data_IF_230625113035
#
_entry.id   IF_230625113035
#
_cell.length_a   1.000
_cell.length_b   1.000
_cell.length_c   1.000
_cell.angle_alpha   90.00
_cell.angle_beta   90.00
_cell.angle_gamma   90.00
#
_symmetry.space_group_name_H-M   'P 1'
#
loop_
_entity.id
_entity.type
_entity.pdbx_description
1 polymer ?
#
# COMPACT_ATOMS: atom_id res chain seq x y z
N UNK A 1 17.23 29.86 13.37
CA UNK A 1 17.18 28.66 13.22
C UNK A 1 16.70 27.48 12.25
N UNK A 2 18.23 27.53 11.27
CA UNK A 2 17.91 26.51 10.31
C UNK A 2 17.69 25.40 10.31
N UNK A 3 17.17 24.70 11.51
CA UNK A 3 17.19 23.65 11.55
C UNK A 3 16.02 23.10 11.71
N UNK A 4 14.74 24.03 12.27
CA UNK A 4 13.57 24.20 11.85
C UNK A 4 13.13 24.03 10.50
N UNK A 5 13.50 25.09 9.88
CA UNK A 5 13.17 25.42 8.60
C UNK A 5 13.89 23.93 7.56
N UNK A 6 15.10 23.66 7.75
CA UNK A 6 15.04 22.21 6.81
C UNK A 6 14.05 21.18 7.47
N UNK A 7 13.39 21.13 8.63
CA UNK A 7 13.00 20.12 9.09
C UNK A 7 11.28 20.31 8.06
N UNK A 8 11.14 21.73 8.50
CA UNK A 8 9.42 22.19 7.51
C UNK A 8 9.58 21.77 6.32
N UNK A 9 10.51 21.98 5.75
CA UNK A 9 11.12 21.81 3.98
C UNK A 9 11.10 20.44 3.96
N UNK A 10 10.91 19.53 4.89
CA UNK A 10 10.78 17.66 4.64
C UNK A 10 9.67 17.77 5.01
N UNK A 11 9.02 18.52 5.92
CA UNK A 11 7.51 17.91 6.24
C UNK A 11 6.81 17.95 4.75
N UNK A 12 6.20 18.89 4.69
CA UNK A 12 5.49 19.72 3.50
C UNK A 12 5.33 18.57 2.65
N UNK A 13 6.36 18.06 1.52
CA UNK A 13 6.36 16.70 0.71
C UNK A 13 5.85 15.62 1.20
N UNK A 14 6.29 15.34 2.70
CA UNK A 14 6.05 13.89 3.19
C UNK A 14 3.92 14.40 3.75
N UNK A 15 4.43 15.08 4.49
CA UNK A 15 2.72 15.64 4.48
C UNK A 15 1.85 15.13 3.33
N UNK A 16 2.16 15.87 2.29
CA UNK A 16 1.60 15.75 0.55
C UNK A 16 1.49 14.31 0.18
N UNK A 17 2.35 13.71 0.38
CA UNK A 17 2.95 12.62 -0.17
C UNK A 17 1.80 11.35 0.85
N UNK A 18 1.28 11.88 1.88
CA UNK A 18 0.39 10.90 2.84
C UNK A 18 -0.86 10.81 2.16
N UNK A 19 -1.50 12.04 1.40
CA UNK A 19 -2.86 12.10 1.21
C UNK A 19 -3.06 11.35 -0.28
N UNK A 20 -1.87 11.15 -1.04
CA UNK A 20 -2.18 10.04 -2.65
C UNK A 20 -2.65 8.97 -1.91
N UNK A 21 -2.48 8.23 -0.29
CA UNK A 21 -3.51 6.91 -0.82
C UNK A 21 -5.30 7.32 -0.71
N UNK A 22 -5.29 8.49 0.19
CA UNK A 22 -6.83 8.60 0.37
C UNK A 22 -7.50 9.55 -0.70
N UNK A 23 -6.16 10.02 -1.68
CA UNK A 23 -7.08 10.18 -2.88
C UNK A 23 -7.28 9.00 -3.68
N UNK A 24 -6.31 8.58 -4.37
CA UNK A 24 -7.14 6.90 -4.78
C UNK A 24 -7.92 5.96 -4.00
N UNK A 25 -8.30 6.21 -2.78
CA UNK A 25 -9.28 5.45 -2.20
C UNK A 25 -10.53 6.17 -2.50
N UNK A 26 -10.84 7.12 -2.54
CA UNK A 26 -12.12 8.13 -3.06
C UNK A 26 -12.01 8.13 -4.47
N UNK A 27 -11.15 8.22 -5.27
CA UNK A 27 -11.13 7.62 -7.11
C UNK A 27 -12.06 6.27 -6.86
N UNK A 28 -11.40 5.56 -6.52
CA UNK A 28 -11.98 4.25 -6.20
C UNK A 28 -13.41 3.92 -6.35
N UNK A 29 -13.43 4.57 -4.83
CA UNK A 29 -14.81 4.56 -4.81
C UNK A 29 -15.91 5.00 -5.35
N UNK A 30 -15.90 6.20 -5.89
CA UNK A 30 -16.35 7.06 -7.00
C UNK A 30 -16.78 5.54 -8.51
N UNK A 31 -15.60 5.10 -8.78
CA UNK A 31 -15.81 4.20 -9.76
C UNK A 31 -16.51 3.03 -9.22
N UNK A 32 -16.10 2.49 -8.11
CA UNK A 32 -17.14 1.13 -7.91
C UNK A 32 -18.54 2.02 -7.00
N UNK A 33 -18.61 3.01 -6.41
CA UNK A 33 -20.06 3.47 -6.76
C UNK A 33 -21.73 3.02 -7.72
N UNK A 34 -21.01 2.70 -8.95
CA UNK A 34 -22.01 2.61 -9.73
C UNK A 34 -22.24 0.99 -9.79
N UNK A 35 -21.38 0.10 -9.07
CA UNK A 35 -21.38 -1.22 -9.51
C UNK A 35 -22.31 -1.84 -8.14
N UNK A 36 -22.90 -2.89 -8.85
CA UNK A 36 -23.85 -3.67 -7.75
C UNK A 36 -24.80 -2.66 -7.05
N UNK A 37 -25.38 -1.62 -7.38
CA UNK A 37 -26.26 -0.82 -6.48
C UNK A 37 -25.46 0.17 -5.35
N UNK A 38 -23.84 0.01 -5.12
CA UNK A 38 -23.62 1.06 -4.10
C UNK A 38 -22.93 -0.27 -3.36
N UNK A 39 -22.93 -1.73 -3.33
CA UNK A 39 -22.64 -2.48 -2.68
C UNK A 39 -21.14 -2.58 -3.06
N UNK A 40 -20.57 -2.72 -4.29
CA UNK A 40 -19.40 -2.28 -4.73
C UNK A 40 -18.00 -1.51 -3.49
N UNK A 41 -18.70 -0.55 -3.60
CA UNK A 41 -17.84 0.54 -2.70
C UNK A 41 -17.51 -0.53 -1.11
N UNK A 42 -18.70 -0.64 -0.45
CA UNK A 42 -18.76 -1.72 0.93
C UNK A 42 -17.27 -2.93 0.38
N UNK A 43 -17.51 -3.78 -0.54
CA UNK A 43 -17.54 -5.01 -0.76
C UNK A 43 -15.50 -4.47 -0.95
N UNK A 44 -15.10 -3.75 -1.73
CA UNK A 44 -13.75 -2.99 -1.89
C UNK A 44 -13.27 -2.74 -0.32
N UNK A 45 -13.93 -2.03 0.21
CA UNK A 45 -13.38 -1.38 1.64
C UNK A 45 -13.31 -2.48 2.13
N UNK A 46 -14.13 -2.82 2.65
CA UNK A 46 -13.84 -4.84 3.26
C UNK A 46 -13.01 -5.42 3.05
N UNK A 47 -12.34 -5.65 1.72
CA UNK A 47 -11.72 -6.67 1.14
C UNK A 47 -9.97 -5.91 0.65
N UNK A 48 -10.21 -4.95 1.17
CA UNK A 48 -8.88 -3.80 1.10
C UNK A 48 -8.38 -3.40 2.27
N UNK A 49 -9.20 -2.89 3.83
CA UNK A 49 -8.98 -3.08 4.80
C UNK A 49 -7.95 -4.31 5.12
N UNK A 50 -8.64 -5.82 4.80
CA UNK A 50 -8.48 -6.71 5.50
C UNK A 50 -6.99 -7.22 5.15
N UNK A 51 -6.65 -7.28 3.75
CA UNK A 51 -5.43 -7.54 3.42
C UNK A 51 -4.17 -6.49 3.51
N UNK A 52 -4.41 -5.45 3.73
CA UNK A 52 -3.90 -4.17 4.39
C UNK A 52 -3.62 -4.56 5.60
N UNK A 53 -4.45 -4.93 6.35
CA UNK A 53 -4.01 -5.39 8.10
C UNK A 53 -2.97 -6.25 7.85
N UNK A 54 -2.78 -7.39 6.95
CA UNK A 54 -2.34 -8.63 6.95
C UNK A 54 -0.94 -8.29 6.49
N UNK A 55 -1.08 -7.25 5.43
CA UNK A 55 0.36 -7.17 4.85
C UNK A 55 1.00 -6.34 5.66
N UNK A 56 0.56 -5.40 5.87
CA UNK A 56 0.80 -3.83 6.85
C UNK A 56 1.74 -4.34 8.31
N UNK A 57 0.93 -5.44 8.81
CA UNK A 57 1.61 -5.45 10.32
C UNK A 57 2.99 -6.47 9.95
N UNK A 58 3.62 -7.14 8.74
CA UNK A 58 4.25 -7.44 8.16
C UNK A 58 5.37 -6.32 7.66
N UNK A 59 4.75 -5.43 6.91
CA UNK A 59 5.80 -4.62 5.58
C UNK A 59 6.30 -3.34 6.63
N UNK A 60 5.19 -2.98 8.18
CA UNK A 60 5.56 -1.97 8.97
C UNK A 60 6.46 -2.67 9.58
N UNK A 61 6.65 -3.78 10.29
CA UNK A 61 7.32 -4.16 11.21
C UNK A 61 8.80 -4.29 10.25
N UNK A 62 8.90 -5.25 9.39
CA UNK A 62 10.16 -4.91 8.37
C UNK A 62 10.34 -3.53 8.50
N UNK A 63 9.83 -2.52 7.93
CA UNK A 63 10.78 -1.10 7.44
C UNK A 63 10.81 -0.43 8.61
N UNK A 64 9.79 -0.36 9.87
CA UNK A 64 10.25 0.49 11.03
C UNK A 64 11.65 -0.41 11.61
N UNK A 65 12.23 -2.04 11.31
CA UNK A 65 13.48 -2.20 11.71
C UNK A 65 14.94 -1.96 11.25
N UNK A 66 14.15 -1.71 9.86
CA UNK A 66 15.60 -2.06 8.86
C UNK A 66 16.03 0.12 8.88
N UNK A 67 14.80 0.82 8.61
CA UNK A 67 14.92 2.04 8.68
C UNK A 67 15.90 2.97 9.28
N UNK A 68 16.36 2.65 10.70
CA UNK A 68 17.55 3.33 11.22
C UNK A 68 19.09 2.88 10.52
N UNK A 69 19.18 1.84 10.28
CA UNK A 69 20.47 1.02 10.03
C UNK A 69 20.85 1.98 8.69
N UNK A 70 19.60 2.10 7.43
CA UNK A 70 19.20 2.62 6.29
C UNK A 70 19.54 4.32 6.41
N UNK A 71 19.01 4.87 7.21
CA UNK A 71 19.43 6.02 7.90
C UNK A 71 20.69 6.10 8.76
N UNK A 72 21.28 4.97 8.99
CA UNK A 72 22.92 5.91 9.37
C UNK A 72 23.82 5.24 8.07
N UNK A 73 23.28 4.36 7.04
CA UNK A 73 24.24 3.81 6.03
C UNK A 73 24.55 5.30 4.85
N UNK A 74 22.96 6.16 5.09
CA UNK A 74 22.86 7.60 4.30
C UNK A 74 23.48 8.27 5.04
N UNK A 75 23.71 8.99 6.36
CA UNK A 75 24.16 9.81 6.83
C UNK A 75 25.82 9.62 6.44
N UNK A 76 26.37 8.65 6.63
CA UNK A 76 27.91 8.19 6.54
C UNK A 76 28.51 8.16 4.82
N UNK A 77 27.58 8.53 3.91
CA UNK A 77 27.82 8.08 2.32
C UNK A 77 28.35 6.53 1.74
N UNK A 78 28.06 5.50 2.74
CA UNK A 78 27.62 4.00 2.67
C UNK A 78 26.80 3.74 1.76
N UNK A 79 26.61 3.93 0.60
CA UNK A 79 26.30 3.76 -0.89
C UNK A 79 26.37 1.81 -0.92
N UNK A 80 27.57 1.49 -0.90
CA UNK A 80 27.35 -0.22 -0.93
C UNK A 80 26.53 -0.98 0.02
N UNK A 81 26.87 -0.33 1.47
CA UNK A 81 25.98 -0.62 2.38
C UNK A 81 24.48 -0.56 2.95
N UNK A 82 24.15 0.62 1.97
CA UNK A 82 23.07 1.07 2.17
C UNK A 82 22.09 -0.09 0.64
N UNK A 83 22.69 0.12 -0.54
CA UNK A 83 22.51 -1.21 -1.51
C UNK A 83 22.03 -2.44 -1.25
N UNK A 84 22.56 -2.92 -0.12
CA UNK A 84 22.84 -4.52 -0.03
C UNK A 84 21.89 -4.77 1.26
N UNK A 85 22.07 -3.69 2.08
CA UNK A 85 20.29 -3.54 2.81
C UNK A 85 19.23 -3.63 2.29
N UNK A 86 19.40 -2.74 1.07
CA UNK A 86 17.61 -2.58 0.47
C UNK A 86 17.50 -3.98 -0.18
N UNK A 87 18.19 -4.40 -0.51
CA UNK A 87 18.32 -5.61 -1.34
C UNK A 87 17.87 -6.88 -0.74
N UNK A 88 18.51 -7.11 0.36
CA UNK A 88 18.54 -8.15 0.86
C UNK A 88 16.95 -7.62 1.86
N UNK A 89 16.70 -6.73 2.47
CA UNK A 89 15.37 -6.17 2.61
C UNK A 89 13.76 -6.80 1.65
N UNK A 90 14.41 -6.15 0.62
CA UNK A 90 13.39 -6.95 -0.66
C UNK A 90 13.53 -8.09 -0.91
N UNK A 91 14.75 -8.79 -0.96
CA UNK A 91 14.74 -10.12 -1.09
C UNK A 91 13.88 -11.24 0.09
N UNK A 92 14.47 -10.93 1.15
CA UNK A 92 13.62 -11.17 2.39
C UNK A 92 11.83 -10.92 2.47
N UNK A 93 11.66 -9.58 1.74
CA UNK A 93 10.04 -8.81 2.18
C UNK A 93 9.09 -9.77 0.96
N UNK A 94 10.08 -10.02 -0.14
CA UNK A 94 9.30 -10.79 -1.33
C UNK A 94 8.94 -12.18 -0.81
N UNK A 95 9.82 -12.66 -0.11
CA UNK A 95 9.92 -14.39 0.32
C UNK A 95 9.05 -14.59 1.00
N UNK A 96 8.40 -13.51 2.29
CA UNK A 96 7.18 -13.92 2.99
C UNK A 96 6.33 -13.27 2.49
N UNK A 97 5.84 -12.41 1.41
CA UNK A 97 4.91 -11.65 1.02
C UNK A 97 4.30 -12.56 -0.11
N UNK A 98 4.98 -12.95 -0.42
CA UNK A 98 4.42 -13.81 -1.69
C UNK A 98 3.65 -15.02 -1.42
N UNK A 99 4.04 -16.14 -0.34
CA UNK A 99 3.49 -17.35 0.48
C UNK A 99 2.28 -16.64 0.89
N UNK A 100 2.35 -14.91 1.60
CA UNK A 100 1.22 -14.64 2.41
C UNK A 100 0.48 -14.26 1.24
N UNK A 101 0.97 -13.69 0.26
CA UNK A 101 -0.12 -12.80 -0.84
C UNK A 101 -1.32 -14.14 -1.21
N UNK A 102 -0.32 -15.75 -2.06
CA UNK A 102 -1.19 -16.71 -2.35
C UNK A 102 -2.21 -17.16 -0.84
N UNK A 103 -1.65 -17.03 0.03
CA UNK A 103 -2.79 -17.94 1.04
C UNK A 103 -4.21 -16.99 1.48
N UNK A 104 -3.63 -15.32 1.38
CA UNK A 104 -4.79 -14.58 1.12
C UNK A 104 -5.51 -14.71 0.06
N UNK A 105 -5.56 -15.15 -0.90
CA UNK A 105 -5.88 -15.11 -2.05
C UNK A 105 -6.71 -16.29 -2.15
N UNK A 106 -6.19 -17.38 -1.65
CA UNK A 106 -6.93 -18.93 -1.82
C UNK A 106 -7.91 -18.67 -0.86
N UNK A 107 -7.31 -18.09 0.41
CA UNK A 107 -9.11 -18.36 1.53
C UNK A 107 -9.60 -16.78 2.17
N UNK A 108 -9.22 -16.18 0.91
CA UNK A 108 -10.48 -14.99 0.27
C UNK A 108 -11.60 -15.07 1.22
N UNK A 109 -12.69 -16.25 0.37
CA UNK A 109 -13.77 -16.24 0.66
C UNK A 109 -14.06 -16.70 2.43
N UNK A 110 -13.61 -17.75 2.69
CA UNK A 110 -13.07 -18.46 4.09
C UNK A 110 -13.03 -17.10 5.21
N UNK A 111 -11.78 -16.53 4.94
CA UNK A 111 -11.45 -15.32 5.51
C UNK A 111 -12.90 -14.08 5.66
N UNK A 112 -13.37 -13.70 4.76
CA UNK A 112 -14.73 -12.68 4.49
C UNK A 112 -15.57 -13.55 5.46
N UNK A 113 -16.05 -14.72 5.05
CA UNK A 113 -16.91 -15.35 5.88
C UNK A 113 -17.02 -15.47 7.23
N UNK A 114 -15.58 -15.61 7.40
CA UNK A 114 -14.88 -15.91 9.52
C UNK A 114 -15.27 -14.43 9.78
N UNK A 115 -14.99 -13.49 9.00
CA UNK A 115 -14.70 -12.41 9.98
C UNK A 115 -16.20 -11.42 9.73
N UNK A 116 -16.55 -11.10 8.85
CA UNK A 116 -17.53 -10.84 8.36
C UNK A 116 -19.26 -11.32 8.27
N UNK A 117 -18.89 -12.30 7.97
CA UNK A 117 -19.92 -13.40 8.01
C UNK A 117 -21.45 -13.49 8.76
N UNK A 118 -21.97 -13.34 8.75
CA UNK A 118 -23.71 -13.25 9.46
C UNK A 118 -24.28 -11.93 9.89
N UNK A 119 -25.29 -11.88 10.83
CA UNK A 119 -26.14 -10.80 10.80
C UNK A 119 -26.55 -10.26 9.43
N UNK A 120 -25.93 -8.64 9.01
CA UNK A 120 -27.55 -8.24 7.69
C UNK A 120 -25.82 -8.95 6.56
N UNK A 121 -25.22 -9.59 6.76
CA UNK A 121 -24.35 -9.70 5.74
C UNK A 121 -24.63 -10.90 5.20
N UNK A 122 -24.82 -10.66 3.66
CA UNK A 122 -25.44 -11.54 2.93
C UNK A 122 -24.48 -12.71 2.53
N UNK A 123 -24.35 -13.78 1.83
CA UNK A 123 -23.85 -14.95 1.22
C UNK A 123 -23.13 -14.34 -0.21
N UNK A 124 -24.00 -13.17 -0.79
CA UNK A 124 -23.96 -12.60 -1.88
C UNK A 124 -22.47 -11.41 -1.66
N UNK A 125 -23.13 -10.76 -0.64
CA UNK A 125 -22.17 -9.40 -0.28
C UNK A 125 -20.69 -10.62 0.46
N UNK A 126 -20.15 -11.47 0.98
CA UNK A 126 -19.58 -12.32 1.25
C UNK A 126 -18.53 -12.43 -0.40
N UNK A 127 -19.06 -13.31 -0.89
CA UNK A 127 -18.70 -13.40 -2.25
C UNK A 127 -18.35 -12.52 -3.09
N UNK A 128 -18.74 -11.32 -3.00
CA UNK A 128 -18.32 -10.02 -3.91
C UNK A 128 -17.06 -9.17 -2.98
N UNK A 129 -17.00 -9.38 -1.74
CA UNK A 129 -16.12 -9.00 -0.79
C UNK A 129 -15.02 -9.97 -0.72
N UNK A 130 -14.95 -11.05 -0.92
CA UNK A 130 -14.01 -12.24 -1.54
C UNK A 130 -13.15 -11.93 -2.38
N UNK A 131 -14.16 -11.72 -4.09
CA UNK A 131 -13.73 -11.06 -4.83
C UNK A 131 -12.84 -10.57 -4.79
N UNK A 132 -13.48 -9.00 -4.35
CA UNK A 132 -12.54 -7.70 -4.13
C UNK A 132 -10.99 -7.99 -3.52
N UNK A 133 -11.35 -8.88 -1.91
CA UNK A 133 -10.14 -9.07 -1.59
C UNK A 133 -9.04 -10.30 -2.51
N UNK A 134 -9.52 -10.58 -3.22
CA UNK A 134 -8.53 -11.87 -3.79
C UNK A 134 -7.93 -11.04 -5.17
N UNK A 135 -8.35 -9.91 -5.71
CA UNK A 135 -7.82 -9.03 -6.33
C UNK A 135 -7.11 -7.85 -6.08
N UNK A 136 -7.21 -7.37 -5.20
CA UNK A 136 -6.43 -6.08 -4.69
C UNK A 136 -5.49 -6.89 -3.83
N UNK A 137 -5.45 -8.22 -3.02
CA UNK A 137 -4.28 -8.75 -2.54
C UNK A 137 -3.07 -8.89 -3.77
N UNK A 138 -3.65 -9.19 -5.15
CA UNK A 138 -2.26 -9.16 -5.58
C UNK A 138 -1.23 -7.62 -5.89
N UNK A 139 -1.82 -6.51 -5.09
CA UNK A 139 -0.86 -5.10 -4.69
C UNK A 139 -0.41 -5.49 -3.54
N UNK A 140 -0.34 -6.86 -3.16
CA UNK A 140 0.36 -6.80 -1.19
C UNK A 140 1.90 -6.87 -1.55
N UNK A 141 2.38 -7.04 -2.90
CA UNK A 141 3.79 -7.39 -3.42
C UNK A 141 4.23 -5.50 -3.64
N UNK A 142 3.53 -4.79 -4.75
CA UNK A 142 3.45 -3.31 -4.97
C UNK A 142 3.86 -2.54 -3.78
N UNK A 143 2.77 -3.10 -2.67
CA UNK A 143 2.56 -1.89 -1.13
C UNK A 143 4.05 -2.55 -0.56
N UNK A 144 4.45 -3.49 -0.56
CA UNK A 144 6.17 -4.08 -0.02
C UNK A 144 6.92 -3.19 -0.60
N UNK A 145 7.35 -3.08 -1.50
CA UNK A 145 8.26 -2.57 -2.22
C UNK A 145 8.29 -1.34 -2.31
N UNK A 146 6.67 -0.83 -2.58
CA UNK A 146 6.82 1.06 -2.25
C UNK A 146 6.98 1.10 -1.22
N UNK A 147 6.86 0.64 0.23
CA UNK A 147 7.44 0.67 1.53
C UNK A 147 8.53 1.00 1.77
N UNK A 148 9.06 0.26 1.55
CA UNK A 148 11.06 -0.22 1.18
C UNK A 148 11.38 0.99 0.36
N UNK A 149 10.95 1.31 -1.08
CA UNK A 149 11.55 2.26 -1.41
C UNK A 149 11.31 3.54 -0.89
N UNK A 150 10.25 4.00 -0.19
CA UNK A 150 9.96 5.09 0.20
C UNK A 150 10.91 5.00 1.66
N UNK A 151 11.63 4.23 2.62
CA UNK A 151 11.98 4.88 3.36
C UNK A 151 13.16 4.78 2.82
N UNK A 152 13.84 4.15 1.92
CA UNK A 152 15.23 4.87 1.04
C UNK A 152 15.43 6.10 0.74
N UNK A 153 14.17 5.96 -0.08
CA UNK A 153 14.39 8.02 -0.11
C UNK A 153 14.27 8.79 1.50
N UNK A 154 13.58 8.73 2.05
CA UNK A 154 13.17 9.55 3.51
C UNK A 154 14.95 9.20 4.59
N UNK A 155 15.11 7.71 4.11
CA UNK A 155 17.22 7.72 4.80
C UNK A 155 18.02 8.60 3.75
N UNK A 156 17.63 9.25 2.77
CA UNK A 156 18.01 10.33 1.99
C UNK A 156 18.33 11.70 1.76
N UNK A 157 17.11 11.83 3.20
CA UNK A 157 16.33 13.22 3.08
C UNK A 157 15.71 13.75 1.84
N UNK A 158 15.04 12.80 0.82
CA UNK A 158 14.50 12.83 -0.18
C UNK A 158 12.90 12.61 -0.32
N UNK A 159 12.09 13.45 0.28
CA UNK A 159 10.96 13.56 -0.13
C UNK A 159 10.22 13.94 -1.19
N UNK A 160 11.12 14.42 -1.91
CA UNK A 160 10.21 14.64 -3.31
C UNK A 160 10.30 13.73 -4.43
N UNK A 161 11.16 12.66 -3.95
CA UNK A 161 11.08 11.40 -5.20
C UNK A 161 9.60 10.74 -4.93
N UNK A 162 9.15 10.22 -3.88
CA UNK A 162 8.26 9.37 -3.30
C UNK A 162 7.09 10.38 -3.72
N UNK A 163 6.94 11.78 -3.51
CA UNK A 163 5.99 12.27 -3.59
C UNK A 163 5.49 12.09 -4.78
N UNK A 164 6.40 12.63 -6.08
CA UNK A 164 6.38 13.04 -7.75
C UNK A 164 5.66 11.41 -7.92
N UNK A 165 6.05 10.15 -7.54
CA UNK A 165 6.12 8.97 -7.73
C UNK A 165 4.57 8.43 -7.07
N UNK A 166 4.12 9.04 -5.99
CA UNK A 166 2.72 9.05 -5.77
C UNK A 166 2.24 9.97 -6.51
N UNK A 167 2.01 11.17 -7.11
CA UNK A 167 1.21 12.28 -8.04
C UNK A 167 1.32 11.35 -9.58
N UNK A 168 2.37 10.03 -9.77
CA UNK A 168 1.65 9.48 -10.87
C UNK A 168 1.22 8.44 -10.90
N UNK A 169 1.35 8.01 -9.93
CA UNK A 169 0.57 6.74 -9.50
C UNK A 169 -1.21 7.19 -9.39
N UNK A 170 -1.15 8.12 -8.88
CA UNK A 170 -2.97 8.37 -9.16
C UNK A 170 -3.45 8.76 -10.51
N UNK A 171 -2.32 9.29 -11.40
CA UNK A 171 -2.74 9.92 -12.61
C UNK A 171 -2.91 8.30 -13.29
N UNK A 172 -1.93 7.10 -13.14
CA UNK A 172 -2.23 6.23 -13.92
C UNK A 172 -3.23 5.31 -13.27
N UNK A 173 -3.55 5.15 -12.07
CA UNK A 173 -4.59 4.99 -11.34
C UNK A 173 -6.18 5.52 -12.42
N UNK A 174 -6.08 6.69 -12.72
CA UNK A 174 -6.97 7.67 -13.14
C UNK A 174 -7.30 6.99 -14.59
N UNK A 175 -6.23 6.97 -15.51
CA UNK A 175 -5.85 6.16 -16.80
C UNK A 175 -6.74 4.62 -16.76
N UNK A 176 -6.03 3.99 -15.91
CA UNK A 176 -6.60 2.99 -15.82
C UNK A 176 -8.22 2.35 -15.09
N UNK A 177 -8.81 3.16 -14.25
CA UNK A 177 -10.08 3.51 -14.49
C UNK A 177 -11.14 3.86 -15.60
N UNK A 178 -10.47 5.11 -16.31
CA UNK A 178 -11.35 4.99 -17.42
C UNK A 178 -11.25 4.15 -18.51
N UNK A 179 -10.23 3.62 -18.74
CA UNK A 179 -9.63 2.21 -20.13
C UNK A 179 -10.55 1.32 -19.55
N UNK A 180 -10.81 0.86 -18.31
CA UNK A 180 -11.16 -0.65 -18.07
C UNK A 180 -12.61 -0.27 -17.57
N UNK A 181 -13.37 0.62 -16.82
CA UNK A 181 -14.44 1.04 -16.82
C UNK A 181 -15.30 1.71 -17.85
N UNK A 182 -14.82 2.15 -18.06
CA UNK A 182 -15.34 3.02 -19.84
C UNK A 182 -16.59 4.06 -19.26
N UNK A 183 -16.91 4.92 -20.21
CA UNK A 183 -17.96 5.70 -19.87
C UNK A 183 -19.21 4.85 -19.95
#
# INVERSE_FOLDING_TARGET
NEGIRKVLKLMVPVLVSTWVQPIVLMINSRYASGLHGGGGVSAIDYGTNLYLTIAGVFVLSVTNVIFPKMSEQSARDDIQGLTETVRSTTHTSLFFIIPMMLGVMTLSYPLIDFIYGGGEFSAEDTALTARAMFFTSLGMVGYALQNILCRVYYAKQDGKTPLVAGVLSIAVNIACCELLIGP
#
